data_IF_746703624185
#
_entry.id   IF_746703624185
#
_cell.length_a   1.000
_cell.length_b   1.000
_cell.length_c   1.000
_cell.angle_alpha   90.00
_cell.angle_beta   90.00
_cell.angle_gamma   90.00
#
_symmetry.space_group_name_H-M   'P 1'
#
loop_
_entity.id
_entity.type
_entity.pdbx_description
1 polymer ?
#
# COMPACT_ATOMS: atom_id res chain seq x y z
N UNK A 1 27.77 8.48 -18.64
CA UNK A 1 26.29 8.93 -18.08
C UNK A 1 25.91 10.11 -17.89
N UNK A 2 24.78 10.66 -18.48
CA UNK A 2 24.27 12.05 -18.51
C UNK A 2 23.58 12.11 -17.34
N UNK A 3 23.81 12.96 -16.67
CA UNK A 3 22.92 13.05 -15.24
C UNK A 3 22.10 14.07 -15.53
N UNK A 4 21.67 15.06 -16.57
CA UNK A 4 20.82 15.40 -16.71
C UNK A 4 19.42 15.20 -17.14
N UNK A 5 19.26 13.75 -17.67
CA UNK A 5 18.36 13.28 -18.60
C UNK A 5 17.75 12.92 -16.54
N UNK A 6 17.96 12.60 -15.94
CA UNK A 6 17.42 12.42 -14.72
C UNK A 6 16.67 13.74 -13.85
N UNK A 7 16.43 14.80 -14.94
CA UNK A 7 16.26 16.01 -13.63
C UNK A 7 14.45 15.74 -13.26
N UNK A 8 14.72 16.29 -12.53
CA UNK A 8 13.22 15.81 -11.75
C UNK A 8 12.28 16.45 -12.96
N UNK A 9 11.65 17.46 -13.73
CA UNK A 9 10.92 17.96 -14.55
C UNK A 9 10.57 16.59 -15.52
N UNK A 10 11.59 15.94 -16.06
CA UNK A 10 11.39 14.22 -17.02
C UNK A 10 10.75 13.16 -16.20
N UNK A 11 10.70 13.48 -14.35
CA UNK A 11 9.95 11.75 -13.97
C UNK A 11 8.63 11.72 -14.32
N UNK A 12 8.17 10.80 -14.82
CA UNK A 12 6.43 10.76 -15.34
C UNK A 12 6.07 10.41 -14.17
N UNK A 13 4.82 10.19 -14.62
CA UNK A 13 3.64 9.70 -13.56
C UNK A 13 3.76 9.00 -12.74
N UNK A 14 4.03 7.45 -13.67
CA UNK A 14 4.21 6.03 -12.94
C UNK A 14 5.55 6.05 -12.34
N UNK A 15 6.28 6.59 -12.48
CA UNK A 15 7.44 6.59 -11.67
C UNK A 15 7.51 7.40 -10.66
N UNK A 16 6.58 8.67 -9.95
CA UNK A 16 6.59 9.27 -8.94
C UNK A 16 5.74 8.16 -8.35
N UNK A 17 4.61 7.59 -8.79
CA UNK A 17 3.58 7.22 -8.13
C UNK A 17 4.72 5.75 -7.67
N UNK A 18 5.12 4.85 -8.36
CA UNK A 18 6.28 3.71 -7.87
C UNK A 18 7.11 4.26 -6.64
N UNK A 19 7.35 5.59 -6.98
CA UNK A 19 8.68 5.96 -5.45
C UNK A 19 7.90 6.57 -4.65
N UNK A 20 7.04 6.62 -4.71
CA UNK A 20 5.94 7.14 -3.23
C UNK A 20 5.41 5.97 -2.76
N UNK A 21 5.13 4.66 -3.32
CA UNK A 21 4.52 3.10 -2.93
C UNK A 21 5.89 2.74 -2.16
N UNK A 22 7.25 2.76 -2.75
CA UNK A 22 8.59 2.63 -2.64
C UNK A 22 8.76 2.86 -0.90
N UNK A 23 8.37 4.50 -0.90
CA UNK A 23 8.85 5.11 0.07
C UNK A 23 7.43 4.98 1.67
N UNK A 24 6.49 4.56 1.02
CA UNK A 24 5.39 4.09 1.98
C UNK A 24 5.68 3.02 2.74
N UNK A 25 6.30 2.30 2.00
CA UNK A 25 6.75 0.69 2.66
C UNK A 25 8.15 0.34 3.00
N UNK A 26 8.53 1.97 2.80
CA UNK A 26 10.42 1.27 3.40
C UNK A 26 10.11 1.35 4.94
N UNK A 27 9.23 1.62 5.57
CA UNK A 27 8.64 1.48 7.02
C UNK A 27 8.42 0.13 7.40
N UNK A 28 9.27 -0.35 8.12
CA UNK A 28 8.97 -1.92 8.49
C UNK A 28 8.04 -2.07 9.63
N UNK A 29 6.71 -1.02 10.04
CA UNK A 29 5.78 -1.45 10.84
C UNK A 29 4.77 -0.97 9.61
N UNK A 30 5.09 -0.13 8.43
CA UNK A 30 4.01 -0.15 7.75
C UNK A 30 3.95 -1.32 6.63
N UNK A 31 5.24 -1.64 6.35
CA UNK A 31 5.33 -2.85 5.27
C UNK A 31 4.68 -4.12 5.60
N UNK A 32 4.72 -4.27 7.02
CA UNK A 32 4.41 -5.32 8.03
C UNK A 32 2.54 -4.92 7.75
N UNK A 33 1.94 -3.87 7.87
CA UNK A 33 0.66 -3.94 7.75
C UNK A 33 0.25 -4.10 6.54
N UNK A 34 0.91 -3.71 5.54
CA UNK A 34 0.35 -4.16 4.18
C UNK A 34 0.64 -5.30 3.83
N UNK A 35 1.37 -6.08 4.37
CA UNK A 35 1.67 -7.35 4.15
C UNK A 35 0.62 -8.07 4.65
N UNK A 36 -0.19 -7.59 5.64
CA UNK A 36 -1.32 -8.28 6.60
C UNK A 36 -2.68 -7.74 5.64
N UNK A 37 -2.74 -6.56 5.23
CA UNK A 37 -3.69 -6.59 4.18
C UNK A 37 -4.26 -7.28 3.07
N UNK A 38 -2.55 -7.39 2.38
CA UNK A 38 -2.47 -8.36 1.20
C UNK A 38 -2.71 -9.90 1.09
N UNK A 39 -2.32 -10.43 2.88
CA UNK A 39 -2.82 -11.62 2.76
C UNK A 39 -4.00 -11.81 3.31
N UNK A 40 -5.29 -10.89 4.14
CA UNK A 40 -6.32 -10.96 4.07
C UNK A 40 -7.11 -10.99 3.30
N UNK A 41 -6.72 -10.01 1.87
CA UNK A 41 -7.34 -9.89 0.98
C UNK A 41 -7.09 -11.15 -0.01
N UNK A 42 -6.11 -12.10 -0.15
CA UNK A 42 -6.04 -13.30 -0.59
C UNK A 42 -6.88 -14.59 -0.54
N UNK A 43 -7.16 -14.31 1.04
CA UNK A 43 -7.94 -15.90 1.31
C UNK A 43 -9.17 -15.03 2.18
N UNK A 44 -9.51 -13.78 1.40
CA UNK A 44 -10.75 -13.66 1.26
C UNK A 44 -12.11 -14.12 0.25
N UNK A 45 -13.13 -14.56 0.20
CA UNK A 45 -13.49 -14.68 -1.16
C UNK A 45 -15.00 -14.39 -1.06
N UNK A 46 -15.43 -13.30 -2.02
CA UNK A 46 -16.58 -12.49 -1.56
C UNK A 46 -16.47 -11.53 -1.38
N UNK A 47 -17.70 -10.99 -1.24
CA UNK A 47 -18.33 -9.50 -0.38
C UNK A 47 -17.43 -9.03 0.59
N UNK A 48 -16.98 -9.95 1.41
CA UNK A 48 -16.48 -10.05 2.96
C UNK A 48 -14.87 -9.91 2.68
N UNK A 49 -14.31 -9.27 1.56
CA UNK A 49 -12.97 -9.58 1.76
C UNK A 49 -12.29 -8.43 2.01
N UNK A 50 -12.74 -7.26 2.25
CA UNK A 50 -11.47 -6.47 3.08
C UNK A 50 -11.55 -6.56 4.42
N UNK A 51 -11.12 -6.18 5.01
CA UNK A 51 -10.70 -6.39 6.89
C UNK A 51 -11.53 -5.57 7.62
N UNK A 52 -11.86 -5.30 8.66
CA UNK A 52 -12.35 -4.44 9.44
C UNK A 52 -11.19 -3.54 9.82
N UNK A 53 -11.13 -2.32 10.28
CA UNK A 53 -9.93 -1.88 10.82
C UNK A 53 -9.88 -2.03 12.04
N UNK A 54 -10.44 -1.58 12.57
CA UNK A 54 -11.16 -2.48 13.60
C UNK A 54 -10.42 -3.31 14.33
N UNK A 55 -10.22 -4.59 13.96
CA UNK A 55 -10.21 -5.86 13.83
C UNK A 55 -8.43 -6.18 13.71
N UNK A 56 -8.44 -5.49 12.61
CA UNK A 56 -6.77 -5.29 12.25
C UNK A 56 -5.99 -4.42 12.76
N UNK A 57 -6.51 -3.46 13.56
CA UNK A 57 -5.53 -2.51 14.51
C UNK A 57 -5.57 -3.40 15.64
N UNK A 58 -6.74 -4.23 15.93
CA UNK A 58 -6.39 -4.89 17.77
C UNK A 58 -5.03 -6.15 17.49
N UNK A 59 -5.51 -6.66 15.96
CA UNK A 59 -4.72 -7.65 15.81
C UNK A 59 -2.94 -7.19 15.78
N UNK A 60 -2.60 -5.89 15.68
CA UNK A 60 -1.11 -5.57 15.97
C UNK A 60 -0.57 -5.08 17.23
N UNK A 61 0.32 -5.31 17.42
CA UNK A 61 0.84 -5.03 18.89
C UNK A 61 2.18 -3.75 18.65
N UNK A 62 0.92 -2.63 18.09
CA UNK A 62 1.50 -2.00 18.14
C UNK A 62 0.25 -0.70 18.89
N UNK A 63 0.82 0.37 18.96
CA UNK A 63 -0.20 1.38 19.57
C UNK A 63 -0.85 1.90 18.49
N UNK A 64 -2.18 2.21 18.75
CA UNK A 64 -3.09 2.69 17.80
C UNK A 64 -2.80 4.03 16.86
N UNK A 65 -2.32 4.94 17.89
CA UNK A 65 -2.00 6.20 17.11
C UNK A 65 -1.16 5.60 16.21
N UNK A 66 -0.35 5.03 16.39
CA UNK A 66 0.80 4.93 15.71
C UNK A 66 0.41 4.13 14.14
N UNK A 67 -0.64 2.88 14.78
CA UNK A 67 -1.19 2.12 13.41
C UNK A 67 -2.04 3.44 12.89
N UNK A 68 -2.66 4.18 12.94
CA UNK A 68 -3.76 5.18 12.64
C UNK A 68 -2.37 5.83 11.29
N UNK A 69 -1.77 6.51 11.73
CA UNK A 69 -0.81 7.44 11.35
C UNK A 69 -0.02 6.32 9.88
N UNK A 70 0.07 4.87 10.21
CA UNK A 70 0.54 4.12 9.59
C UNK A 70 -0.30 3.94 8.15
N UNK A 71 -1.44 3.84 8.73
CA UNK A 71 -2.82 3.18 7.96
C UNK A 71 -3.01 4.61 6.76
N UNK A 72 -2.84 6.22 7.56
CA UNK A 72 -3.07 6.90 6.65
C UNK A 72 -2.04 7.65 5.42
N UNK A 73 -0.36 6.67 6.06
CA UNK A 73 0.71 7.09 5.03
C UNK A 73 0.43 6.04 4.00
N UNK A 74 -0.13 4.64 4.38
CA UNK A 74 -0.86 4.15 3.15
C UNK A 74 -1.33 4.27 2.10
N UNK A 75 -2.60 5.52 2.68
CA UNK A 75 -3.61 5.46 1.40
C UNK A 75 -3.27 6.61 1.03
N UNK A 76 -1.87 7.38 1.36
CA UNK A 76 -1.96 9.24 0.93
C UNK A 76 -0.81 8.08 0.03
N UNK A 77 -0.28 6.99 0.00
CA UNK A 77 0.49 6.62 -0.94
C UNK A 77 -0.31 5.97 -2.10
N UNK A 78 -1.55 5.59 -2.19
CA UNK A 78 -2.40 5.08 -2.77
C UNK A 78 -2.42 3.61 -2.94
N UNK A 79 -1.70 3.13 -2.18
CA UNK A 79 -1.89 1.62 -2.07
C UNK A 79 -2.72 0.50 -1.41
N UNK A 80 -3.51 1.62 -0.12
CA UNK A 80 -5.02 1.05 -0.04
C UNK A 80 -5.79 1.95 -0.07
N UNK A 81 -7.11 1.69 0.26
CA UNK A 81 -8.53 2.19 0.55
C UNK A 81 -8.96 1.78 1.83
N UNK A 82 -9.53 2.99 2.74
CA UNK A 82 -10.59 2.45 3.76
C UNK A 82 -11.75 3.39 3.72
N UNK A 83 -12.66 2.74 3.88
CA UNK A 83 -13.86 2.62 3.34
C UNK A 83 -14.72 2.75 4.40
N UNK A 84 -15.90 2.88 4.66
CA UNK A 84 -16.83 3.24 6.22
C UNK A 84 -18.04 2.16 5.16
N UNK A 85 -18.12 1.27 6.41
CA UNK A 85 -19.11 -0.03 6.35
C UNK A 85 -19.93 0.30 7.82
N UNK A 86 -20.88 0.74 7.42
CA UNK A 86 -21.78 0.89 8.47
C UNK A 86 -20.98 1.73 9.87
N UNK A 87 -21.21 1.29 10.85
CA UNK A 87 -20.48 2.18 11.95
C UNK A 87 -18.62 1.49 11.74
N UNK A 88 -18.16 0.40 10.74
CA UNK A 88 -17.15 0.44 10.76
C UNK A 88 -16.19 0.84 9.69
N UNK A 89 -14.79 1.02 9.89
CA UNK A 89 -13.83 0.92 8.90
C UNK A 89 -13.13 0.08 8.50
N UNK A 90 -13.62 -0.27 6.31
CA UNK A 90 -12.75 -1.22 7.06
C UNK A 90 -11.41 -1.19 5.66
N UNK A 91 -9.99 -1.76 5.53
CA UNK A 91 -9.37 -1.85 4.54
C UNK A 91 -9.38 -2.59 2.99
N UNK A 92 -8.75 -2.41 2.42
CA UNK A 92 -8.86 -2.44 1.31
C UNK A 92 -7.96 -2.50 0.11
N UNK A 93 -7.21 -3.53 -0.40
CA UNK A 93 -6.01 -3.35 -1.62
C UNK A 93 -6.90 -1.79 -2.50
N UNK A 94 -5.68 -1.63 -2.67
CA UNK A 94 -5.67 -0.37 -4.21
C UNK A 94 -5.88 -1.61 -5.07
N UNK A 95 -6.33 -2.14 -5.90
CA UNK A 95 -6.02 -3.37 -7.06
C UNK A 95 -5.23 -2.85 -8.19
N UNK A 96 -4.99 -1.51 -8.65
CA UNK A 96 -4.60 -1.13 -9.54
C UNK A 96 -2.83 -0.76 -8.74
N UNK A 97 -2.61 0.00 -7.74
CA UNK A 97 -1.47 -0.09 -7.51
C UNK A 97 -0.89 -1.38 -7.40
N UNK A 98 -1.32 -2.18 -6.80
CA UNK A 98 -0.78 -3.71 -6.42
C UNK A 98 -0.34 -4.23 -7.64
N UNK A 99 -1.72 -3.93 -8.76
CA UNK A 99 -1.15 -4.37 -10.37
C UNK A 99 0.17 -4.00 -10.99
N UNK A 100 0.54 -2.45 -10.70
CA UNK A 100 1.38 -1.36 -10.98
C UNK A 100 2.60 -2.36 -10.68
N UNK A 101 2.74 -2.21 -9.08
CA UNK A 101 4.06 -2.86 -8.06
C UNK A 101 4.19 -4.53 -8.86
N UNK A 102 3.42 -5.10 -9.07
CA UNK A 102 3.59 -6.34 -9.47
C UNK A 102 4.46 -6.43 -10.71
N UNK A 103 4.18 -5.34 -11.67
CA UNK A 103 4.25 -5.12 -13.47
C UNK A 103 5.60 -4.65 -13.32
N UNK A 104 5.71 -3.80 -12.51
CA UNK A 104 7.46 -3.39 -11.90
C UNK A 104 8.04 -4.39 -11.73
N UNK A 105 7.96 -5.56 -10.96
CA UNK A 105 8.83 -6.46 -10.14
C UNK A 105 8.64 -7.78 -11.21
N UNK A 106 7.96 -7.61 -12.27
CA UNK A 106 7.65 -8.79 -13.34
C UNK A 106 9.06 -8.72 -14.46
N UNK A 107 9.00 -6.87 -14.68
CA UNK A 107 9.28 -6.44 -16.06
C UNK A 107 10.60 -5.89 -15.97
N UNK A 108 11.60 -6.31 -14.65
CA UNK A 108 12.72 -6.67 -14.50
C UNK A 108 13.71 -6.62 -15.71
N UNK A 109 14.62 -5.78 -16.24
CA UNK A 109 15.44 -6.17 -17.15
C UNK A 109 15.74 -7.86 -16.98
N UNK A 110 16.28 -8.08 -18.15
CA UNK A 110 17.18 -9.08 -18.66
C UNK A 110 18.85 -8.45 -17.92
N UNK A 111 19.62 -9.45 -17.35
CA UNK A 111 21.01 -8.76 -17.08
C UNK A 111 21.90 -8.99 -17.89
#
# INVERSE_FOLDING_TARGET
MKLKSLQPATIDAETDRLARAFKALSNPNRLQIYVEILRRQRQSIGPEHSCALYDFINSLEIGAPTVSHHIKELVNAGLIRVEREGKYLACALDEDSRRVLGEFFASAPDA
#
